data_IF_234517310962
#
_entry.id   IF_234517310962
#
_cell.length_a   1.000
_cell.length_b   1.000
_cell.length_c   1.000
_cell.angle_alpha   90.00
_cell.angle_beta   90.00
_cell.angle_gamma   90.00
#
_symmetry.space_group_name_H-M   'P 1'
#
loop_
_entity.id
_entity.type
_entity.pdbx_description
1 polymer ?
#
# COMPACT_ATOMS: atom_id res chain seq x y z
N UNK A 1 28.24 -3.28 -6.81
CA UNK A 1 27.22 -3.33 -7.32
C UNK A 1 26.84 -1.55 -7.09
N UNK A 2 26.34 -0.83 -7.95
CA UNK A 2 26.70 0.44 -7.44
C UNK A 2 25.26 1.07 -7.01
N UNK A 3 25.10 1.49 -5.75
CA UNK A 3 23.95 2.53 -4.96
C UNK A 3 23.74 3.55 -6.25
N UNK A 4 24.88 4.17 -6.75
CA UNK A 4 24.85 5.21 -7.62
C UNK A 4 23.90 4.88 -9.19
N UNK A 5 23.85 3.52 -9.52
CA UNK A 5 22.77 3.27 -10.85
C UNK A 5 21.77 3.39 -10.12
N UNK A 6 21.46 2.75 -8.68
CA UNK A 6 19.68 2.53 -8.53
C UNK A 6 19.09 3.75 -8.23
N UNK A 7 19.67 4.47 -7.80
CA UNK A 7 19.17 5.92 -7.59
C UNK A 7 19.15 6.68 -8.64
N UNK A 8 20.23 6.43 -9.75
CA UNK A 8 19.96 6.94 -11.14
C UNK A 8 18.69 6.53 -11.98
N UNK A 9 18.23 5.42 -11.64
CA UNK A 9 16.84 4.58 -12.31
C UNK A 9 15.76 5.08 -11.46
N UNK A 10 15.62 5.46 -10.37
CA UNK A 10 14.40 5.79 -9.03
C UNK A 10 14.17 6.97 -9.58
N UNK A 11 15.09 8.10 -9.59
CA UNK A 11 15.64 9.47 -9.66
C UNK A 11 14.68 9.69 -11.51
N UNK A 12 15.16 9.31 -12.39
CA UNK A 12 14.46 9.00 -13.66
C UNK A 12 13.13 8.28 -13.49
N UNK A 13 12.72 7.44 -12.99
CA UNK A 13 11.27 7.20 -12.59
C UNK A 13 10.83 8.24 -12.29
N UNK A 14 11.07 8.85 -11.23
CA UNK A 14 10.16 9.80 -9.84
C UNK A 14 10.18 11.04 -10.83
N UNK A 15 11.07 11.36 -12.35
CA UNK A 15 11.38 12.26 -12.98
C UNK A 15 9.66 12.47 -14.26
N UNK A 16 9.93 11.09 -14.57
CA UNK A 16 9.55 10.72 -16.33
C UNK A 16 8.03 10.14 -15.82
N UNK A 17 7.64 9.26 -15.12
CA UNK A 17 6.63 8.54 -14.75
C UNK A 17 5.67 9.08 -13.43
N UNK A 18 4.47 8.78 -13.70
CA UNK A 18 3.29 8.78 -12.70
C UNK A 18 3.42 7.75 -11.89
N UNK A 19 2.83 7.78 -10.93
CA UNK A 19 3.00 6.33 -9.44
C UNK A 19 1.97 6.00 -9.87
N UNK A 20 0.76 6.29 -10.87
CA UNK A 20 -0.04 5.41 -11.34
C UNK A 20 -0.31 5.32 -12.46
N UNK A 21 -0.50 4.42 -13.55
CA UNK A 21 -0.94 4.38 -14.97
C UNK A 21 -2.04 3.64 -15.38
N UNK A 22 -2.13 4.29 -16.65
CA UNK A 22 -3.50 3.29 -17.62
C UNK A 22 -4.74 3.71 -16.63
N UNK A 23 -5.85 3.76 -17.56
CA UNK A 23 -7.38 4.04 -16.96
C UNK A 23 -7.84 3.47 -16.12
N UNK A 24 -6.79 2.17 -15.51
CA UNK A 24 -7.26 1.03 -14.59
C UNK A 24 -6.56 1.41 -13.31
N UNK A 25 -6.22 2.55 -13.46
CA UNK A 25 -4.70 3.24 -12.66
C UNK A 25 -3.69 2.15 -11.49
N UNK A 26 -3.43 1.16 -12.57
CA UNK A 26 -2.49 0.24 -11.78
C UNK A 26 -1.32 1.22 -11.50
N UNK A 27 -0.55 0.84 -10.28
CA UNK A 27 0.70 1.49 -9.70
C UNK A 27 2.00 1.11 -10.22
N UNK A 28 2.85 1.90 -10.85
CA UNK A 28 4.12 2.00 -11.18
C UNK A 28 4.77 0.72 -9.79
N UNK A 29 5.38 0.08 -10.19
CA UNK A 29 6.29 -0.78 -9.41
C UNK A 29 7.65 -0.73 -10.26
N UNK A 30 8.45 0.29 -10.16
CA UNK A 30 9.70 0.34 -10.66
C UNK A 30 10.68 0.47 -9.29
N UNK A 31 9.64 0.98 -8.43
CA UNK A 31 11.06 1.04 -6.55
C UNK A 31 10.89 -0.67 -6.93
N UNK A 32 9.68 -1.10 -6.77
CA UNK A 32 9.75 -2.59 -6.36
C UNK A 32 10.80 -3.41 -6.58
N UNK A 33 10.35 -3.53 -8.04
CA UNK A 33 11.54 -4.34 -8.83
C UNK A 33 12.84 -3.99 -8.48
N UNK A 34 13.22 -3.00 -8.94
CA UNK A 34 14.40 -2.23 -8.97
C UNK A 34 14.98 -2.53 -7.43
N UNK A 35 14.05 -1.82 -6.65
CA UNK A 35 14.91 -2.17 -4.97
C UNK A 35 15.44 -3.47 -4.38
N UNK A 36 14.09 -4.57 -4.74
CA UNK A 36 14.67 -6.27 -5.47
C UNK A 36 15.48 -6.63 -6.04
N UNK A 37 15.75 -6.55 -7.31
CA UNK A 37 16.41 -6.91 -7.78
C UNK A 37 18.08 -6.39 -7.46
N UNK A 38 18.63 -5.13 -6.89
CA UNK A 38 19.39 -4.36 -6.58
C UNK A 38 20.09 -5.47 -4.89
N UNK A 39 19.02 -5.61 -3.70
CA UNK A 39 18.75 -6.48 -2.78
C UNK A 39 19.66 -7.73 -3.31
N UNK A 40 19.15 -8.21 -3.86
CA UNK A 40 19.23 -9.82 -4.43
C UNK A 40 21.04 -9.95 -5.48
N UNK A 41 21.43 -9.05 -5.52
CA UNK A 41 22.72 -8.66 -6.05
C UNK A 41 22.64 -8.69 -7.47
N UNK A 42 21.86 -8.38 -8.03
CA UNK A 42 21.56 -8.55 -9.80
C UNK A 42 22.84 -7.34 -10.33
N UNK A 43 23.64 -7.58 -11.33
CA UNK A 43 24.12 -6.75 -12.01
C UNK A 43 23.88 -5.19 -12.22
N UNK A 44 24.35 -3.99 -12.45
CA UNK A 44 23.99 -2.92 -12.85
C UNK A 44 23.89 -3.27 -14.40
N UNK A 45 23.88 -3.76 -15.55
CA UNK A 45 24.01 -3.79 -16.88
C UNK A 45 22.60 -4.41 -16.46
N UNK A 46 22.27 -5.11 -15.88
CA UNK A 46 20.67 -6.25 -16.04
C UNK A 46 19.97 -5.67 -14.80
N UNK A 47 20.27 -4.41 -14.52
CA UNK A 47 19.21 -3.36 -13.47
C UNK A 47 18.53 -2.65 -14.37
N UNK A 48 19.67 -2.22 -15.34
CA UNK A 48 19.36 -0.90 -16.45
C UNK A 48 18.48 -1.43 -17.28
N UNK A 49 18.41 -2.84 -17.92
CA UNK A 49 17.77 -3.68 -18.93
C UNK A 49 16.40 -3.95 -18.30
N UNK A 50 16.24 -4.39 -16.95
CA UNK A 50 15.28 -4.67 -16.36
C UNK A 50 14.17 -3.19 -16.45
N UNK A 51 14.90 -2.13 -15.95
CA UNK A 51 14.54 -0.75 -16.00
C UNK A 51 13.49 -0.37 -17.34
N UNK A 52 14.54 -0.63 -18.40
CA UNK A 52 13.95 -0.36 -19.91
C UNK A 52 12.85 -1.31 -20.01
N UNK A 53 12.39 -2.41 -19.90
CA UNK A 53 11.18 -3.53 -19.82
C UNK A 53 9.81 -3.07 -18.91
N UNK A 54 10.66 -2.66 -17.43
CA UNK A 54 9.26 -2.13 -16.95
C UNK A 54 9.07 -0.75 -17.27
N UNK A 55 9.50 0.00 -17.72
CA UNK A 55 8.96 1.41 -18.05
C UNK A 55 8.16 1.16 -19.29
N UNK A 56 7.93 0.21 -20.00
CA UNK A 56 7.34 -0.24 -21.24
C UNK A 56 5.66 0.02 -20.79
N UNK A 57 5.20 1.15 -21.24
CA UNK A 57 3.33 1.21 -20.91
C UNK A 57 3.01 2.09 -19.52
N UNK A 58 4.21 2.68 -19.06
CA UNK A 58 4.00 3.81 -18.10
C UNK A 58 3.66 5.07 -18.16
N UNK A 59 2.38 6.08 -18.09
CA UNK A 59 2.17 6.99 -18.25
C UNK A 59 3.29 7.88 -18.10
N UNK A 60 3.68 8.60 -18.17
CA UNK A 60 4.14 10.11 -18.76
C UNK A 60 3.54 11.20 -17.61
N UNK A 61 4.43 11.93 -16.91
CA UNK A 61 3.53 12.51 -15.81
C UNK A 61 2.88 13.74 -16.54
N UNK A 62 2.06 13.68 -16.06
CA UNK A 62 1.10 14.76 -16.74
C UNK A 62 0.48 15.83 -15.44
N UNK A 63 0.49 17.53 -16.11
CA UNK A 63 -0.08 18.54 -15.22
C UNK A 63 -1.27 18.01 -14.45
N UNK A 64 -0.85 18.67 -13.19
CA UNK A 64 -2.55 18.47 -12.36
C UNK A 64 -3.18 19.59 -12.20
N UNK A 65 -4.69 19.39 -11.82
CA UNK A 65 -5.61 20.87 -12.31
C UNK A 65 -5.36 21.65 -10.97
N UNK A 66 -4.77 21.24 -9.80
CA UNK A 66 -4.78 21.86 -8.87
C UNK A 66 -2.86 22.02 -7.90
N UNK A 67 -2.94 22.91 -7.71
CA UNK A 67 -1.45 23.26 -6.88
C UNK A 67 -1.47 22.73 -4.98
N UNK A 68 -0.84 21.76 -5.12
CA UNK A 68 -0.62 21.32 -3.55
C UNK A 68 0.27 21.96 -2.87
N UNK A 69 0.26 22.36 -1.53
CA UNK A 69 1.12 22.80 -0.62
C UNK A 69 0.49 22.48 0.90
N UNK A 70 1.34 23.25 1.57
CA UNK A 70 0.69 22.36 3.12
C UNK A 70 -0.23 23.00 3.69
N UNK A 71 -0.96 23.85 3.13
CA UNK A 71 -2.89 24.22 3.82
C UNK A 71 -3.95 23.56 3.37
N UNK A 72 -3.52 22.95 2.05
CA UNK A 72 -4.33 22.30 1.18
C UNK A 72 -3.99 20.81 0.86
N UNK A 73 -2.93 20.02 1.38
CA UNK A 73 -2.78 18.75 0.33
C UNK A 73 -3.66 18.13 1.05
N UNK A 74 -4.37 17.86 2.07
CA UNK A 74 -5.20 16.83 2.47
C UNK A 74 -6.82 16.73 1.49
N UNK A 75 -7.33 18.38 0.91
CA UNK A 75 -7.70 17.97 0.39
C UNK A 75 -8.13 17.98 -0.57
N UNK A 76 -7.39 17.33 -1.37
CA UNK A 76 -7.46 16.36 -2.44
C UNK A 76 -6.91 15.17 -2.04
N UNK A 77 -6.75 14.30 -0.58
CA UNK A 77 -7.22 12.76 -0.77
C UNK A 77 -7.68 12.37 -1.97
N UNK A 78 -7.22 11.05 -2.71
CA UNK A 78 -7.75 10.20 -2.99
C UNK A 78 -8.14 10.45 -4.97
N UNK A 79 -8.06 12.18 -5.24
CA UNK A 79 -7.37 12.88 -6.68
C UNK A 79 -6.43 12.44 -7.21
N UNK A 80 -6.54 11.49 -7.72
CA UNK A 80 -5.01 11.15 -8.63
C UNK A 80 -5.21 11.92 -9.64
N UNK A 81 -5.77 12.55 -10.60
CA UNK A 81 -5.24 14.30 -11.20
C UNK A 81 -4.53 14.99 -10.32
N UNK A 82 -4.52 15.03 -9.54
CA UNK A 82 -3.58 15.59 -8.16
C UNK A 82 -1.87 15.32 -8.29
N UNK A 83 -2.05 13.89 -8.85
CA UNK A 83 -0.41 12.98 -8.77
C UNK A 83 1.00 14.25 -8.78
N UNK A 84 1.04 14.63 -10.34
CA UNK A 84 2.14 15.61 -10.12
C UNK A 84 2.65 16.65 -9.11
N UNK A 85 1.30 17.35 -8.49
CA UNK A 85 1.32 18.43 -7.32
C UNK A 85 1.75 17.62 -6.07
N UNK A 86 1.18 16.39 -5.99
CA UNK A 86 1.83 15.54 -4.71
C UNK A 86 3.12 15.33 -4.83
N UNK A 87 3.45 14.77 -5.58
CA UNK A 87 4.66 14.63 -5.91
C UNK A 87 5.83 16.24 -5.85
N UNK A 88 5.26 16.65 -6.27
CA UNK A 88 6.20 17.80 -6.51
C UNK A 88 6.21 18.99 -5.21
N UNK A 89 4.82 18.43 -4.20
CA UNK A 89 5.04 18.88 -2.64
C UNK A 89 5.82 18.17 -1.73
N UNK A 90 5.80 16.83 -2.42
CA UNK A 90 6.45 16.15 -1.30
C UNK A 90 8.01 15.84 -1.49
N UNK A 91 8.27 15.93 -2.98
CA UNK A 91 9.48 16.55 -3.01
C UNK A 91 10.31 17.55 -2.80
N UNK A 92 9.01 18.79 -2.53
CA UNK A 92 9.80 19.99 -1.72
C UNK A 92 10.09 19.35 0.00
N UNK A 93 9.70 19.21 0.14
CA UNK A 93 9.07 19.07 1.69
C UNK A 93 10.61 17.70 2.23
N UNK A 94 10.52 16.87 1.55
CA UNK A 94 11.74 16.06 1.65
C UNK A 94 13.11 16.28 1.61
N UNK A 95 13.11 17.22 0.34
CA UNK A 95 14.35 17.38 0.27
C UNK A 95 14.85 18.72 1.15
N UNK A 96 14.27 19.53 0.99
CA UNK A 96 14.36 20.44 2.32
C UNK A 96 14.92 19.96 3.66
N UNK A 97 14.14 18.79 4.13
CA UNK A 97 14.69 18.14 5.36
C UNK A 97 15.96 17.55 5.28
N UNK A 98 16.25 17.22 4.07
CA UNK A 98 18.09 16.48 3.88
C UNK A 98 18.12 14.92 4.75
N UNK A 99 18.88 15.56 5.43
CA UNK A 99 19.21 13.58 6.43
C UNK A 99 17.85 13.63 7.40
N UNK A 100 17.38 14.80 7.57
CA UNK A 100 15.77 14.19 8.24
C UNK A 100 14.52 13.89 7.88
N UNK A 101 14.75 13.34 6.76
CA UNK A 101 13.85 13.27 5.69
C UNK A 101 13.05 11.88 6.14
N UNK A 102 13.38 11.07 6.89
CA UNK A 102 12.45 10.10 7.41
C UNK A 102 11.55 10.71 8.98
N UNK A 103 12.12 11.89 9.03
CA UNK A 103 10.97 12.19 10.44
C UNK A 103 9.98 12.88 9.55
N UNK A 104 10.66 13.81 9.02
CA UNK A 104 9.69 14.71 7.81
C UNK A 104 8.48 13.47 7.20
N UNK A 105 9.20 12.68 6.97
CA UNK A 105 8.35 11.22 6.24
C UNK A 105 6.95 10.84 6.93
N UNK A 106 7.79 10.10 8.36
CA UNK A 106 6.54 10.00 9.41
C UNK A 106 5.78 11.18 10.07
N UNK A 107 6.36 12.06 9.44
CA UNK A 107 5.36 13.51 10.11
C UNK A 107 4.16 13.42 9.24
N UNK A 108 4.01 13.62 7.74
CA UNK A 108 3.01 13.33 7.05
C UNK A 108 2.81 12.15 6.93
N UNK A 109 3.33 11.16 7.30
CA UNK A 109 2.15 9.29 7.56
C UNK A 109 1.66 9.66 8.41
N UNK A 110 1.96 10.80 9.93
CA UNK A 110 1.31 10.03 10.88
C UNK A 110 0.70 12.02 11.32
N UNK A 111 0.49 12.85 10.37
CA UNK A 111 -0.04 14.27 10.36
C UNK A 111 -1.41 14.51 11.55
N UNK A 112 -1.82 13.52 11.19
CA UNK A 112 -3.14 13.98 11.91
C UNK A 112 -3.69 12.69 12.86
N UNK A 113 -3.76 12.92 14.02
CA UNK A 113 -4.31 12.24 15.13
C UNK A 113 -5.51 11.34 15.33
N UNK A 114 -6.37 11.48 14.47
CA UNK A 114 -7.62 11.31 13.91
C UNK A 114 -7.64 10.41 12.72
N UNK A 115 -7.29 10.96 11.80
CA UNK A 115 -7.19 10.83 10.36
C UNK A 115 -5.46 10.61 9.69
N UNK A 116 -5.08 9.82 10.20
CA UNK A 116 -3.52 9.69 9.73
C UNK A 116 -3.18 9.25 8.71
N UNK A 117 -2.58 10.14 7.82
CA UNK A 117 -2.17 9.47 6.40
C UNK A 117 -2.27 7.88 6.10
N UNK A 118 -1.10 7.41 6.88
CA UNK A 118 -1.25 6.07 7.32
C UNK A 118 -2.17 5.00 7.18
N UNK A 119 -3.84 5.57 7.22
CA UNK A 119 -4.47 4.65 7.17
C UNK A 119 -5.56 4.78 6.05
N UNK A 120 -4.59 5.42 5.07
CA UNK A 120 -5.38 5.58 3.60
C UNK A 120 -4.41 4.42 2.78
N UNK A 121 -3.35 3.75 3.07
CA UNK A 121 -2.57 3.26 2.79
C UNK A 121 -3.35 2.02 2.14
N UNK A 122 -3.98 1.26 2.96
CA UNK A 122 -5.28 0.14 2.53
C UNK A 122 -6.05 0.05 1.27
N UNK A 123 -5.89 1.59 0.93
CA UNK A 123 -6.19 1.65 -0.35
C UNK A 123 -5.40 1.48 -1.81
N UNK A 124 -5.78 0.75 -2.90
CA UNK A 124 -5.11 0.63 -3.95
C UNK A 124 -4.33 -0.57 -3.84
N UNK A 125 -4.60 -1.75 -2.97
CA UNK A 125 -4.25 -3.06 -2.73
C UNK A 125 -3.23 -3.05 -1.80
N UNK A 126 -2.83 -2.27 -1.10
CA UNK A 126 -1.76 -1.44 -0.27
C UNK A 126 -0.88 -1.25 -0.83
N UNK A 127 -0.39 -1.03 -1.71
CA UNK A 127 0.53 -0.83 -2.77
C UNK A 127 1.16 0.29 -2.48
N UNK A 128 0.83 1.61 -1.99
CA UNK A 128 1.71 2.16 -0.87
C UNK A 128 2.23 1.62 0.30
N UNK A 129 1.33 0.88 0.71
CA UNK A 129 2.63 0.19 2.17
C UNK A 129 3.48 -0.55 1.38
N UNK A 130 3.40 -1.36 0.51
CA UNK A 130 4.81 -1.79 0.27
C UNK A 130 6.20 -0.46 -0.46
N UNK A 131 5.25 -0.24 -1.14
CA UNK A 131 6.20 1.39 -1.44
C UNK A 131 7.17 2.35 -0.19
N UNK A 132 6.10 2.07 0.89
CA UNK A 132 6.78 2.50 2.17
C UNK A 132 7.73 2.02 2.89
N UNK A 133 7.82 0.55 2.79
CA UNK A 133 8.46 -0.29 2.77
C UNK A 133 9.88 -0.51 2.41
N UNK A 134 9.56 -0.19 0.82
CA UNK A 134 10.83 -0.13 0.18
C UNK A 134 11.38 1.47 0.26
N UNK A 135 11.08 2.67 0.33
CA UNK A 135 11.66 3.72 1.15
C UNK A 135 12.65 3.56 2.52
N UNK A 136 12.11 3.07 3.37
CA UNK A 136 12.60 2.36 4.34
C UNK A 136 13.62 1.52 4.59
N UNK A 137 13.94 0.06 3.57
CA UNK A 137 14.39 -0.77 3.42
C UNK A 137 15.75 -0.29 2.53
N UNK A 138 15.76 0.33 1.55
CA UNK A 138 16.38 1.43 0.43
C UNK A 138 17.12 2.20 0.99
N UNK A 139 16.53 2.99 2.50
CA UNK A 139 17.41 4.05 2.53
C UNK A 139 17.05 5.50 1.74
N UNK A 140 15.75 5.58 1.00
CA UNK A 140 15.78 6.14 -0.14
C UNK A 140 14.44 7.46 -0.16
N UNK A 141 15.09 8.75 -0.01
CA UNK A 141 14.10 9.41 -0.17
C UNK A 141 12.98 9.68 -1.45
N UNK A 142 13.61 9.26 -2.25
CA UNK A 142 13.36 8.94 -3.68
C UNK A 142 12.13 8.21 -3.73
N UNK A 143 12.36 7.14 -3.41
CA UNK A 143 11.44 6.11 -3.24
C UNK A 143 9.98 6.85 -2.01
N UNK A 144 10.59 7.20 -0.97
CA UNK A 144 9.99 8.11 0.25
C UNK A 144 8.63 9.25 -0.96
N UNK A 145 9.20 9.44 -1.67
CA UNK A 145 7.92 10.86 -2.28
C UNK A 145 7.12 9.74 -2.98
N UNK A 146 7.40 9.02 -3.31
CA UNK A 146 6.66 7.97 -4.24
C UNK A 146 5.77 7.15 -3.79
N UNK A 147 6.22 7.10 -2.23
CA UNK A 147 5.60 6.30 -1.26
C UNK A 147 4.31 7.48 -1.01
N UNK A 148 4.92 8.39 -0.56
CA UNK A 148 4.09 9.43 0.14
C UNK A 148 2.75 10.28 -1.19
N UNK A 149 3.16 10.20 -1.96
CA UNK A 149 2.22 10.53 -3.39
C UNK A 149 1.58 9.65 -3.57
N UNK A 150 1.92 8.25 -3.83
CA UNK A 150 1.07 7.08 -3.77
C UNK A 150 0.05 6.86 -2.87
N UNK A 151 0.60 6.92 -1.46
CA UNK A 151 -0.49 7.14 -0.22
C UNK A 151 -1.66 8.04 -0.54
N UNK A 152 -1.45 9.97 -0.91
CA UNK A 152 -2.63 10.71 -1.05
C UNK A 152 -3.43 10.29 -2.18
N UNK A 153 -2.80 9.72 -3.47
CA UNK A 153 -3.85 9.88 -4.39
C UNK A 153 -4.62 8.50 -4.62
N UNK A 154 -4.22 7.14 -3.26
CA UNK A 154 -4.94 5.89 -2.88
C UNK A 154 -5.81 5.97 -2.47
N UNK A 155 -5.73 7.53 -1.33
CA UNK A 155 -6.61 7.25 -0.18
C UNK A 155 -7.89 6.99 -0.70
N UNK A 156 -8.23 6.39 -0.33
CA UNK A 156 -10.23 6.12 -0.78
C UNK A 156 -11.12 5.35 0.39
N UNK A 157 -12.23 5.17 0.22
CA UNK A 157 -13.08 4.90 1.09
C UNK A 157 -12.66 3.69 2.23
N UNK A 158 -11.82 3.24 1.94
CA UNK A 158 -11.45 2.11 2.89
C UNK A 158 -10.90 2.81 4.27
N UNK A 159 -10.14 4.11 4.20
CA UNK A 159 -9.58 4.67 4.99
C UNK A 159 -10.59 4.74 6.08
N UNK A 160 -11.74 5.13 6.08
CA UNK A 160 -12.81 5.71 6.96
C UNK A 160 -12.98 4.45 7.60
N UNK A 161 -12.79 3.05 7.72
CA UNK A 161 -13.00 1.58 8.29
C UNK A 161 -11.93 2.22 9.36
N UNK A 162 -11.04 2.11 9.07
CA UNK A 162 -9.46 2.42 9.59
C UNK A 162 -9.33 3.33 10.70
N UNK A 163 -9.88 4.49 10.54
CA UNK A 163 -9.99 5.64 11.56
C UNK A 163 -10.79 5.44 12.35
N UNK A 164 -11.82 4.67 12.27
CA UNK A 164 -12.40 4.09 13.17
C UNK A 164 -12.18 3.09 14.27
N UNK A 165 -11.09 2.47 13.96
CA UNK A 165 -10.55 0.98 14.41
C UNK A 165 -9.69 1.43 15.91
N UNK A 166 -10.94 1.04 17.02
CA UNK A 166 -10.11 1.29 18.54
C UNK A 166 -9.27 -0.63 19.13
N UNK A 167 -8.69 -0.31 19.71
CA UNK A 167 -7.98 -0.94 20.41
C UNK A 167 -9.19 -2.25 20.63
N UNK A 168 -8.78 -3.65 20.59
CA UNK A 168 -10.32 -4.52 20.56
C UNK A 168 -10.80 -4.56 22.03
N UNK A 169 -12.16 -4.54 22.17
CA UNK A 169 -12.48 -4.34 23.37
C UNK A 169 -12.73 -5.43 24.21
N UNK A 170 -12.73 -6.92 23.86
CA UNK A 170 -12.64 -7.78 24.12
C UNK A 170 -12.00 -8.94 23.57
N UNK A 171 -10.49 -8.91 23.26
CA UNK A 171 -9.64 -9.76 22.65
C UNK A 171 -9.81 -11.28 23.21
N UNK A 172 -10.08 -12.75 22.34
CA UNK A 172 -10.32 -13.87 23.14
C UNK A 172 -10.17 -14.93 22.01
N UNK A 173 -9.80 -14.74 20.64
CA UNK A 173 -9.36 -15.43 19.58
C UNK A 173 -8.54 -14.87 18.41
N UNK A 174 -7.75 -15.83 17.99
CA UNK A 174 -6.84 -16.30 17.04
C UNK A 174 -7.29 -15.32 16.03
N UNK A 175 -6.31 -15.03 14.90
CA UNK A 175 -7.01 -14.73 13.39
C UNK A 175 -7.20 -15.72 12.80
N UNK A 176 -6.64 -17.01 12.94
CA UNK A 176 -7.69 -18.21 12.20
C UNK A 176 -8.54 -18.90 12.48
N UNK A 177 -9.09 -18.47 14.06
CA UNK A 177 -10.32 -18.59 15.05
C UNK A 177 -11.28 -17.63 14.32
N UNK A 178 -11.20 -16.40 13.91
CA UNK A 178 -11.65 -15.38 13.73
C UNK A 178 -12.59 -15.76 11.97
N UNK A 179 -10.96 -16.12 10.86
CA UNK A 179 -11.26 -16.59 9.62
C UNK A 179 -12.23 -17.66 9.81
N UNK A 180 -12.27 -18.68 10.34
CA UNK A 180 -13.59 -20.07 10.43
C UNK A 180 -14.47 -19.62 11.08
N UNK A 181 -14.52 -18.68 12.05
CA UNK A 181 -16.05 -18.12 12.43
C UNK A 181 -16.51 -17.16 11.42
N UNK A 182 -15.99 -16.35 10.66
CA UNK A 182 -15.80 -15.49 9.36
C UNK A 182 -16.97 -16.84 8.19
N UNK A 183 -15.82 -17.50 8.12
CA UNK A 183 -16.78 -18.54 7.03
C UNK A 183 -17.63 -19.39 7.60
N UNK A 184 -17.99 -19.28 8.54
CA UNK A 184 -19.49 -20.00 8.91
C UNK A 184 -20.48 -18.72 9.06
N UNK A 185 -20.64 -17.83 8.98
CA UNK A 185 -21.29 -17.16 9.04
C UNK A 185 -22.11 -16.69 8.04
N UNK A 186 -23.42 -16.98 7.92
CA UNK A 186 -23.96 -16.53 6.95
C UNK A 186 -24.69 -15.44 6.95
N UNK A 187 -24.16 -14.42 7.73
CA UNK A 187 -24.28 -13.05 7.74
C UNK A 187 -23.49 -12.22 6.63
N UNK A 188 -22.73 -12.39 6.09
CA UNK A 188 -21.65 -12.70 5.48
C UNK A 188 -22.77 -13.00 3.37
N UNK A 189 -22.28 -12.02 2.53
CA UNK A 189 -22.94 -12.03 1.06
C UNK A 189 -21.58 -13.22 0.48
N UNK A 190 -22.07 -13.94 -0.26
CA UNK A 190 -21.38 -14.80 -1.14
C UNK A 190 -22.05 -14.48 -2.65
N UNK A 191 -20.77 -14.53 -3.32
CA UNK A 191 -20.79 -13.83 -4.65
C UNK A 191 -20.41 -15.08 -5.88
N UNK A 192 -20.91 -15.44 -6.60
CA UNK A 192 -20.75 -15.76 -7.54
C UNK A 192 -19.84 -15.86 -8.43
N UNK A 193 -18.98 -14.38 -8.42
CA UNK A 193 -17.87 -14.20 -9.15
C UNK A 193 -17.50 -12.91 -7.90
N UNK A 194 -15.78 -13.37 -7.90
CA UNK A 194 -14.87 -12.31 -6.93
C UNK A 194 -14.87 -11.06 -8.20
N UNK A 195 -15.05 -10.11 -7.36
CA UNK A 195 -14.71 -8.53 -7.86
C UNK A 195 -14.23 -7.61 -6.92
N UNK A 196 -14.00 -6.16 -7.47
CA UNK A 196 -13.59 -5.39 -6.48
C UNK A 196 -14.96 -4.95 -5.95
N UNK A 197 -15.89 -4.82 -6.65
CA UNK A 197 -16.71 -3.95 -6.30
C UNK A 197 -18.12 -4.93 -4.99
N UNK A 198 -17.36 -6.36 -5.02
CA UNK A 198 -18.05 -7.48 -3.90
C UNK A 198 -17.26 -6.70 -2.83
N UNK A 199 -16.05 -6.28 -2.65
CA UNK A 199 -15.47 -5.40 -1.50
C UNK A 199 -16.37 -4.14 -0.97
N UNK A 200 -16.39 -3.35 -1.76
CA UNK A 200 -17.37 -2.04 -1.40
C UNK A 200 -18.33 -2.64 -0.98
N UNK A 201 -19.30 -3.54 -1.24
CA UNK A 201 -20.27 -3.58 -0.61
C UNK A 201 -20.84 -4.29 0.93
N UNK A 202 -19.32 -5.40 0.94
CA UNK A 202 -19.25 -5.68 1.84
C UNK A 202 -18.94 -5.07 3.30
N UNK A 203 -18.05 -3.86 2.84
CA UNK A 203 -17.81 -3.00 3.24
C UNK A 203 -19.00 -1.94 4.13
N UNK A 204 -19.67 -1.62 2.86
CA UNK A 204 -20.84 -0.39 2.95
C UNK A 204 -22.07 -1.06 3.87
N UNK A 205 -22.40 -2.55 4.13
CA UNK A 205 -23.64 -3.39 4.38
C UNK A 205 -23.05 -4.26 5.36
N UNK A 206 -21.78 -4.99 6.03
CA UNK A 206 -21.04 -5.56 7.05
C UNK A 206 -20.10 -4.93 7.71
N UNK A 207 -19.78 -3.55 7.80
CA UNK A 207 -19.05 -3.10 8.80
C UNK A 207 -19.21 -3.15 10.24
N UNK A 208 -20.61 -3.12 10.64
CA UNK A 208 -20.85 -3.20 11.91
C UNK A 208 -19.74 -4.94 12.45
N UNK A 209 -20.26 -6.35 11.46
CA UNK A 209 -20.41 -7.25 11.74
C UNK A 209 -18.85 -7.59 11.53
N UNK A 210 -17.97 -6.74 10.46
CA UNK A 210 -16.30 -6.71 10.56
C UNK A 210 -15.92 -6.09 11.95
N UNK A 211 -16.64 -5.43 12.49
CA UNK A 211 -16.08 -4.65 13.55
C UNK A 211 -16.32 -5.98 14.77
N UNK A 212 -17.66 -6.39 14.95
CA UNK A 212 -18.07 -7.12 15.74
C UNK A 212 -16.40 -8.20 15.68
N UNK A 213 -15.72 -8.81 14.41
CA UNK A 213 -15.18 -10.19 14.18
C UNK A 213 -13.71 -9.33 14.93
N UNK A 214 -12.93 -7.52 14.26
CA UNK A 214 -11.98 -7.20 15.04
C UNK A 214 -11.73 -7.18 16.36
N UNK A 215 -13.39 -6.79 16.62
CA UNK A 215 -13.29 -6.54 18.22
C UNK A 215 -12.62 -8.29 18.99
N UNK A 216 -13.07 -9.36 18.47
CA UNK A 216 -12.53 -10.38 19.48
C UNK A 216 -11.16 -10.60 19.11
N UNK A 217 -10.65 -9.99 18.29
CA UNK A 217 -9.27 -10.78 17.62
C UNK A 217 -7.95 -10.09 18.84
N UNK A 218 -7.28 -11.06 19.16
CA UNK A 218 -6.52 -11.10 20.56
C UNK A 218 -5.54 -10.42 20.35
N UNK A 219 -5.08 -9.11 19.69
CA UNK A 219 -4.20 -8.46 19.86
C UNK A 219 -4.33 -7.00 20.70
N UNK A 220 -2.90 -6.76 21.42
CA UNK A 220 -2.29 -5.92 21.99
C UNK A 220 -1.36 -5.61 22.27
N UNK A 221 -0.50 -4.38 22.93
CA UNK A 221 1.08 -4.12 23.01
C UNK A 221 1.70 -5.56 23.56
N UNK A 222 1.44 -5.74 24.60
CA UNK A 222 2.24 -7.36 24.95
C UNK A 222 2.48 -8.27 23.89
N UNK A 223 1.71 -8.41 23.21
CA UNK A 223 1.63 -9.55 22.10
C UNK A 223 1.56 -9.45 20.44
N UNK A 224 2.28 -8.19 20.37
CA UNK A 224 1.73 -7.88 18.75
C UNK A 224 2.69 -8.97 18.33
N UNK A 225 4.15 -8.93 18.09
CA UNK A 225 5.12 -9.79 17.51
C UNK A 225 4.00 -11.09 17.45
N UNK A 226 3.49 -12.23 18.33
CA UNK A 226 2.74 -12.94 18.10
C UNK A 226 1.50 -12.80 17.08
N UNK A 227 0.87 -11.69 17.38
CA UNK A 227 0.01 -11.58 15.94
C UNK A 227 0.42 -11.10 14.82
N UNK A 228 1.28 -10.52 14.86
CA UNK A 228 1.64 -10.36 13.28
C UNK A 228 2.62 -11.73 12.79
N UNK A 229 3.17 -12.41 13.68
CA UNK A 229 3.46 -13.97 13.43
C UNK A 229 1.60 -15.06 12.80
N UNK A 230 0.96 -15.27 13.45
CA UNK A 230 -0.63 -15.53 13.64
C UNK A 230 -0.91 -14.69 12.08
N UNK A 231 -1.28 -13.49 11.53
CA UNK A 231 -1.44 -12.50 10.70
C UNK A 231 -0.83 -13.49 9.11
N UNK A 232 0.39 -13.53 9.30
CA UNK A 232 1.53 -13.95 8.42
C UNK A 232 1.00 -15.69 7.75
N UNK A 233 0.92 -16.04 8.91
CA UNK A 233 0.37 -17.42 8.90
C UNK A 233 -0.93 -17.68 8.16
N UNK A 234 -2.39 -17.03 8.71
CA UNK A 234 -3.19 -16.82 8.19
C UNK A 234 -2.80 -16.32 6.48
N UNK A 235 -2.59 -15.17 6.09
CA UNK A 235 -2.71 -15.11 5.08
C UNK A 235 -1.52 -15.79 3.98
N UNK A 236 -0.36 -16.60 4.42
CA UNK A 236 0.07 -17.81 3.96
C UNK A 236 -1.27 -19.03 3.46
N UNK A 237 -1.69 -19.07 4.49
CA UNK A 237 -3.30 -20.22 4.60
C UNK A 237 -3.80 -19.99 3.65
N UNK A 238 -4.51 -18.85 3.17
CA UNK A 238 -5.27 -18.15 2.83
C UNK A 238 -5.13 -17.88 0.85
N UNK A 239 -3.89 -17.47 1.06
CA UNK A 239 -3.28 -17.53 -0.08
C UNK A 239 -3.08 -18.99 -1.22
N UNK A 240 -2.38 -19.92 -0.12
CA UNK A 240 -2.42 -21.43 -0.86
C UNK A 240 -3.53 -22.07 -0.90
N UNK A 241 -4.57 -21.70 -0.09
CA UNK A 241 -5.75 -22.58 -0.42
C UNK A 241 -6.24 -22.28 -1.74
N UNK A 242 -5.80 -20.85 -2.22
CA UNK A 242 -6.74 -20.23 -3.70
C UNK A 242 -6.30 -21.15 -4.76
N UNK A 243 -5.58 -22.00 -4.80
CA UNK A 243 -4.91 -22.81 -6.15
C UNK A 243 -6.18 -24.01 -6.54
N UNK A 244 -6.33 -24.28 -7.56
CA UNK A 244 -6.87 -25.59 -8.36
C UNK A 244 -6.01 -26.50 -7.89
N UNK A 245 -6.80 -27.51 -7.83
CA UNK A 245 -5.65 -28.81 -8.15
C UNK A 245 -5.57 -29.35 -9.64
N UNK A 246 -6.30 -28.85 -10.38
CA UNK A 246 -6.43 -29.27 -11.92
C UNK A 246 -5.82 -28.08 -12.88
N UNK A 247 -5.57 -26.97 -12.14
CA UNK A 247 -5.34 -25.39 -12.93
C UNK A 247 -4.39 -24.90 -12.05
N UNK A 248 -3.04 -24.80 -12.08
CA UNK A 248 -2.01 -24.16 -11.43
C UNK A 248 -2.59 -22.59 -11.54
N UNK A 249 -3.07 -21.59 -10.48
CA UNK A 249 -3.29 -20.56 -10.74
C UNK A 249 -3.61 -19.92 -9.19
N UNK A 250 -3.09 -19.01 -8.75
CA UNK A 250 -3.45 -18.39 -7.51
C UNK A 250 -3.98 -17.07 -7.62
N UNK A 251 -5.12 -16.58 -6.29
CA UNK A 251 -5.64 -15.65 -6.70
C UNK A 251 -5.13 -14.37 -6.36
N UNK A 252 -5.05 -13.20 -7.41
CA UNK A 252 -4.73 -12.20 -7.75
C UNK A 252 -4.71 -11.20 -6.61
N UNK A 253 -5.63 -10.89 -5.95
CA UNK A 253 -6.47 -9.98 -4.96
C UNK A 253 -6.06 -10.45 -3.49
N UNK A 254 -5.97 -12.06 -3.13
CA UNK A 254 -5.57 -12.23 -2.21
C UNK A 254 -3.93 -12.36 -2.07
N UNK A 255 -3.30 -12.45 -3.36
CA UNK A 255 -1.87 -12.14 -3.12
C UNK A 255 -0.89 -11.59 -2.25
N UNK A 256 -2.15 -10.37 -2.23
CA UNK A 256 -2.22 -8.96 -1.26
C UNK A 256 -1.83 -9.02 0.15
N UNK A 257 -1.96 -9.83 -0.15
CA UNK A 257 -2.42 -10.30 1.86
C UNK A 257 -1.06 -10.56 2.30
N UNK A 258 0.01 -11.33 1.34
CA UNK A 258 1.25 -11.43 1.35
C UNK A 258 2.37 -10.35 1.69
N UNK A 259 1.88 -8.87 1.63
CA UNK A 259 2.60 -7.37 1.47
C UNK A 259 2.74 -6.92 3.09
#
# INVERSE_FOLDING_TARGET
>A
MSRTVLNRLLSHSLENYQVLFNELRFHNHNAHHLGSLYLLGVSDDKLEKAYEIMCEGLDSNKPSPHKIDISNWRSYFGDTDCCQSYRDFFREQLTTAGNDWKKKFFGFLLDNPSHPLINGVVGGLAHSLIHIGYALELDSPIVAIEALTMSAVCCDYLHEIVDTLEPPKYPSKSAIEIFKDIHLDNRFPIYDTATIYNLESVIKNCTDLILFYYNQWNMNRENIEKTMEELFDLAVYIYGATHKPNEIGFDFFLAHLLT
#
